data_IF_920443533156
#
_entry.id   IF_920443533156
#
_cell.length_a   1.000
_cell.length_b   1.000
_cell.length_c   1.000
_cell.angle_alpha   90.00
_cell.angle_beta   90.00
_cell.angle_gamma   90.00
#
_symmetry.space_group_name_H-M   'P 1'
#
loop_
_entity.id
_entity.type
_entity.pdbx_description
1 polymer ?
#
# COMPACT_ATOMS: atom_id res chain seq x y z
N UNK A 1 -9.86 31.47 -28.45
CA UNK A 1 -8.69 30.47 -28.97
C UNK A 1 -9.53 29.63 -29.51
N UNK A 2 -9.72 28.47 -30.62
CA UNK A 2 -10.50 27.93 -31.28
C UNK A 2 -9.84 26.51 -31.34
N UNK A 3 -10.82 25.59 -30.38
CA UNK A 3 -10.10 24.11 -30.62
C UNK A 3 -9.63 23.83 -31.63
N UNK A 4 -8.35 23.56 -31.73
CA UNK A 4 -7.75 22.96 -33.39
C UNK A 4 -8.48 22.11 -33.25
N UNK A 5 -8.93 21.09 -34.25
CA UNK A 5 -9.73 20.30 -35.02
C UNK A 5 -8.48 18.74 -35.15
N UNK A 6 -8.22 17.81 -33.79
CA UNK A 6 -7.58 16.67 -33.54
C UNK A 6 -8.09 16.68 -35.03
N UNK A 7 -7.05 16.02 -35.52
CA UNK A 7 -6.76 15.00 -37.01
C UNK A 7 -7.69 13.73 -36.04
N UNK A 8 -8.19 13.10 -36.88
CA UNK A 8 -8.86 11.48 -36.61
C UNK A 8 -7.44 10.69 -37.27
N UNK A 9 -7.65 9.21 -36.45
CA UNK A 9 -6.73 8.38 -37.46
C UNK A 9 -7.69 8.26 -38.95
N UNK A 10 -9.05 8.09 -39.10
CA UNK A 10 -9.34 8.25 -40.84
C UNK A 10 -8.29 9.43 -41.24
N UNK A 11 -8.42 10.49 -41.26
CA UNK A 11 -7.90 11.76 -41.57
C UNK A 11 -6.13 11.26 -42.16
N UNK A 12 -5.77 10.56 -40.89
CA UNK A 12 -4.00 10.43 -41.43
C UNK A 12 -4.16 9.19 -42.16
N UNK A 13 -4.84 8.27 -42.17
CA UNK A 13 -5.24 7.25 -42.96
C UNK A 13 -5.74 7.28 -44.58
N UNK A 14 -5.74 8.50 -44.98
CA UNK A 14 -6.24 8.97 -45.55
C UNK A 14 -5.07 10.03 -46.47
N UNK A 15 -4.28 10.54 -45.62
CA UNK A 15 -3.18 11.48 -46.34
C UNK A 15 -2.22 10.69 -46.37
N UNK A 16 -1.83 9.23 -45.49
CA UNK A 16 -1.07 8.34 -46.07
C UNK A 16 -1.39 7.37 -47.31
N UNK A 17 -2.26 7.18 -47.69
CA UNK A 17 -2.97 6.26 -48.71
C UNK A 17 -3.08 4.78 -48.03
N UNK A 18 -3.62 4.56 -47.27
CA UNK A 18 -3.24 3.48 -46.31
C UNK A 18 -4.66 3.24 -45.43
N UNK A 19 -5.12 2.14 -45.04
CA UNK A 19 -6.46 1.50 -44.48
C UNK A 19 -5.98 1.96 -42.75
N UNK A 20 -7.37 2.32 -42.20
CA UNK A 20 -7.47 2.62 -40.91
C UNK A 20 -6.98 1.90 -39.73
N UNK A 21 -7.28 -0.14 -40.51
CA UNK A 21 -6.89 -0.62 -39.58
C UNK A 21 -5.10 -1.03 -39.82
N UNK A 22 -4.49 -0.40 -41.33
CA UNK A 22 -3.30 -0.69 -40.88
C UNK A 22 -2.52 0.52 -40.33
N UNK A 23 -3.01 2.33 -40.23
CA UNK A 23 -2.63 3.06 -39.25
C UNK A 23 -2.71 2.51 -37.56
N UNK A 24 -3.93 1.88 -37.11
CA UNK A 24 -4.03 1.32 -36.12
C UNK A 24 -2.92 -0.30 -35.66
N UNK A 25 -2.78 -0.97 -36.40
CA UNK A 25 -1.59 -2.20 -36.48
C UNK A 25 -0.28 -1.46 -36.02
N UNK A 26 0.10 -0.61 -36.90
CA UNK A 26 1.50 0.26 -37.21
C UNK A 26 1.26 0.66 -35.50
N UNK A 27 0.51 1.38 -35.17
CA UNK A 27 0.92 2.45 -33.99
C UNK A 27 0.56 1.44 -32.77
N UNK A 28 -0.25 0.17 -32.88
CA UNK A 28 -0.45 -0.21 -31.76
C UNK A 28 1.02 -1.72 -31.66
N UNK A 29 1.91 -1.68 -32.64
CA UNK A 29 3.22 -2.52 -32.50
C UNK A 29 2.99 -3.42 -33.65
N UNK A 30 2.16 -3.96 -34.09
CA UNK A 30 1.84 -5.33 -34.39
C UNK A 30 2.68 -5.91 -35.28
N UNK A 31 3.46 -6.83 -35.15
CA UNK A 31 4.05 -7.82 -35.94
C UNK A 31 4.02 -7.61 -37.58
N UNK A 32 2.98 -7.41 -38.15
CA UNK A 32 2.19 -8.00 -39.42
C UNK A 32 2.30 -6.70 -40.83
N UNK A 33 2.78 -5.61 -39.68
CA UNK A 33 2.76 -4.16 -40.77
C UNK A 33 4.72 -4.06 -41.03
N UNK A 34 5.46 -4.15 -42.19
CA UNK A 34 6.58 -3.88 -42.21
C UNK A 34 7.08 -2.23 -41.82
N UNK A 35 8.30 -2.46 -41.15
CA UNK A 35 8.91 -1.54 -40.76
C UNK A 35 8.77 -0.50 -41.45
N UNK A 36 9.12 -0.14 -42.29
CA UNK A 36 9.14 0.55 -43.88
C UNK A 36 7.68 1.59 -43.18
N UNK A 37 6.80 1.18 -43.23
CA UNK A 37 5.30 1.19 -43.33
C UNK A 37 4.98 2.17 -41.75
N UNK A 38 5.48 1.34 -41.12
CA UNK A 38 5.76 1.40 -39.47
C UNK A 38 6.35 3.24 -39.30
N UNK A 39 7.50 3.02 -39.98
CA UNK A 39 8.12 4.32 -39.85
C UNK A 39 7.14 5.65 -40.81
N UNK A 40 6.92 5.11 -41.54
CA UNK A 40 6.07 6.31 -42.61
C UNK A 40 5.13 6.77 -41.80
N UNK A 41 3.94 6.06 -40.77
CA UNK A 41 3.28 6.10 -39.86
C UNK A 41 3.61 7.22 -38.69
N UNK A 42 4.90 6.36 -38.01
CA UNK A 42 5.09 7.56 -37.12
C UNK A 42 5.42 8.79 -37.00
N UNK A 43 6.40 8.85 -38.31
CA UNK A 43 6.81 10.30 -39.06
C UNK A 43 5.37 11.21 -38.97
N UNK A 44 4.14 10.51 -39.78
CA UNK A 44 3.06 11.33 -40.35
C UNK A 44 2.31 11.38 -38.95
N UNK A 45 2.45 10.80 -37.78
CA UNK A 45 1.30 11.17 -36.77
C UNK A 45 2.44 11.78 -35.94
N UNK A 46 3.61 12.13 -35.64
CA UNK A 46 4.13 13.86 -35.24
C UNK A 46 4.07 14.71 -36.34
N UNK A 47 4.47 14.86 -37.28
CA UNK A 47 3.87 15.74 -38.24
C UNK A 47 2.38 16.35 -38.00
N UNK A 48 1.67 15.42 -37.99
CA UNK A 48 0.17 16.18 -38.06
C UNK A 48 -0.13 16.06 -36.27
N UNK A 49 0.27 15.65 -35.68
CA UNK A 49 0.37 16.15 -34.42
C UNK A 49 -0.94 15.04 -33.64
N UNK A 50 -0.54 13.71 -34.39
CA UNK A 50 -1.97 12.92 -34.56
C UNK A 50 -1.51 12.26 -32.80
N UNK A 51 -2.78 11.95 -32.26
CA UNK A 51 -2.67 10.96 -31.04
C UNK A 51 -3.53 10.36 -30.92
N UNK A 52 -3.34 8.65 -30.56
CA UNK A 52 -4.46 7.93 -30.46
C UNK A 52 -5.41 8.19 -29.64
N UNK A 53 -6.88 7.99 -29.96
CA UNK A 53 -8.26 8.00 -29.15
C UNK A 53 -7.82 7.04 -28.19
N UNK A 54 -7.79 7.16 -26.99
CA UNK A 54 -7.72 6.32 -25.82
C UNK A 54 -9.26 5.71 -25.53
N UNK A 55 -9.97 6.59 -26.15
CA UNK A 55 -11.40 5.83 -25.71
C UNK A 55 -11.83 5.07 -26.99
N UNK A 56 -11.14 5.26 -28.23
CA UNK A 56 -11.35 4.50 -29.43
C UNK A 56 -10.55 3.31 -29.57
N UNK A 57 -9.96 3.13 -28.95
CA UNK A 57 -8.67 1.93 -28.60
C UNK A 57 -9.22 1.25 -27.41
N UNK A 58 -9.80 1.98 -26.52
CA UNK A 58 -10.65 1.11 -25.63
C UNK A 58 -12.23 0.27 -26.00
N UNK A 59 -12.64 0.79 -27.02
CA UNK A 59 -13.86 0.30 -27.54
C UNK A 59 -13.33 -0.90 -28.83
N UNK A 60 -12.15 -0.40 -28.89
CA UNK A 60 -11.61 -1.59 -30.12
C UNK A 60 -11.07 -2.63 -29.37
N UNK A 61 -10.72 -2.45 -28.59
CA UNK A 61 -10.37 -3.71 -27.28
C UNK A 61 -11.01 -4.41 -26.39
N UNK A 62 -12.23 -3.81 -25.82
CA UNK A 62 -13.02 -4.23 -25.15
C UNK A 62 -12.88 -4.23 -23.97
N UNK A 63 -11.64 -3.90 -23.93
CA UNK A 63 -10.64 -3.66 -22.44
C UNK A 63 -9.74 -2.10 -22.05
N UNK A 64 -10.25 -1.99 -20.42
CA UNK A 64 -10.08 -0.03 -20.44
C UNK A 64 -8.22 -0.42 -20.33
N UNK A 65 -7.47 -1.57 -20.39
CA UNK A 65 -5.75 -1.50 -19.96
C UNK A 65 -5.94 -0.72 -18.84
N UNK A 66 -6.81 -0.75 -18.45
CA UNK A 66 -6.44 0.70 -16.75
C UNK A 66 -6.50 -0.33 -15.20
N UNK A 67 -5.67 0.01 -14.13
CA UNK A 67 -5.76 -0.23 -13.28
C UNK A 67 -6.39 0.95 -12.06
N UNK A 68 -6.55 0.51 -11.29
CA UNK A 68 -7.42 1.60 -10.39
C UNK A 68 -6.53 1.20 -8.83
N UNK A 69 -6.41 2.38 -8.39
CA UNK A 69 -5.83 2.52 -6.75
C UNK A 69 -7.01 3.29 -6.02
N UNK A 70 -7.47 2.40 -5.49
CA UNK A 70 -8.58 3.06 -4.60
C UNK A 70 -8.47 3.02 -3.27
N UNK A 71 -8.53 3.86 -2.43
CA UNK A 71 -8.43 3.97 -1.07
C UNK A 71 -9.01 4.88 -0.19
N UNK A 72 -9.78 4.88 0.88
CA UNK A 72 -10.01 5.71 2.06
C UNK A 72 -8.68 6.62 2.41
N UNK A 73 -8.82 7.83 2.41
CA UNK A 73 -7.56 8.80 3.50
C UNK A 73 -8.63 9.44 4.40
N UNK A 74 -7.18 9.98 5.29
CA UNK A 74 -7.84 11.00 6.19
C UNK A 74 -7.09 12.68 5.74
N UNK A 75 -7.80 13.44 5.10
CA UNK A 75 -7.18 14.10 4.72
C UNK A 75 -6.74 15.44 5.35
N UNK A 76 -6.37 15.05 6.97
CA UNK A 76 -5.55 15.62 7.67
C UNK A 76 -4.20 15.03 8.15
N UNK A 77 -4.20 13.59 7.68
CA UNK A 77 -3.03 12.76 8.21
C UNK A 77 -2.17 12.95 6.54
N UNK A 78 -1.30 12.67 6.49
CA UNK A 78 0.07 12.80 5.35
C UNK A 78 0.49 10.97 5.86
N UNK A 79 0.07 10.20 4.42
CA UNK A 79 0.42 8.82 4.28
C UNK A 79 1.33 8.77 3.54
N UNK A 80 2.88 9.05 4.32
CA UNK A 80 3.88 8.60 3.51
C UNK A 80 4.02 7.36 3.11
N UNK A 81 3.41 6.15 4.00
CA UNK A 81 3.62 4.83 3.94
C UNK A 81 2.60 4.68 2.23
N UNK A 82 1.54 5.00 1.99
CA UNK A 82 1.06 4.70 0.86
C UNK A 82 1.73 5.56 -0.28
N UNK A 83 2.27 7.14 0.07
CA UNK A 83 3.40 7.11 -0.89
C UNK A 83 4.18 6.81 -1.50
N UNK A 84 5.08 6.14 -0.75
CA UNK A 84 6.35 4.97 -1.33
C UNK A 84 6.02 4.01 -1.74
N UNK A 85 4.89 3.58 -1.59
CA UNK A 85 4.20 2.35 -2.07
C UNK A 85 3.83 3.01 -3.76
N UNK A 86 3.60 4.22 -3.76
CA UNK A 86 2.68 4.52 -4.28
C UNK A 86 3.95 4.55 -5.77
N UNK A 87 4.63 5.43 -5.18
CA UNK A 87 5.95 5.66 -6.28
C UNK A 87 6.44 4.30 -7.19
N UNK A 88 6.66 3.33 -6.31
CA UNK A 88 6.80 2.07 -6.53
C UNK A 88 5.63 1.54 -7.67
N UNK A 89 4.87 1.66 -6.71
CA UNK A 89 3.73 1.19 -8.55
C UNK A 89 3.48 2.17 -9.15
N UNK A 90 4.07 3.50 -9.65
CA UNK A 90 3.63 4.26 -11.20
C UNK A 90 5.01 4.05 -11.23
N UNK A 91 6.23 3.64 -10.88
CA UNK A 91 7.61 2.86 -11.48
C UNK A 91 7.47 1.44 -12.41
N UNK A 92 6.44 1.19 -11.64
CA UNK A 92 5.78 -0.42 -12.05
C UNK A 92 5.10 -0.12 -13.62
N UNK A 93 4.36 0.57 -13.85
CA UNK A 93 3.47 1.25 -15.23
C UNK A 93 4.62 1.74 -15.99
N UNK A 94 5.28 2.45 -15.48
CA UNK A 94 6.28 3.90 -16.80
C UNK A 94 6.21 3.72 -17.86
N UNK A 95 6.60 2.02 -18.24
CA UNK A 95 7.18 2.14 -19.97
C UNK A 95 5.45 0.94 -20.65
N UNK A 96 4.88 0.77 -19.61
CA UNK A 96 3.75 -0.04 -19.77
C UNK A 96 2.36 1.19 -20.61
N UNK A 97 1.56 0.59 -21.60
CA UNK A 97 0.20 1.34 -22.01
C UNK A 97 -0.81 1.30 -21.17
N UNK A 98 -0.75 0.90 -20.16
CA UNK A 98 -1.34 0.67 -18.96
C UNK A 98 -1.91 1.78 -18.03
N UNK A 99 -3.18 2.58 -17.94
CA UNK A 99 -3.51 4.00 -17.28
C UNK A 99 -3.32 3.52 -15.91
N UNK A 100 -3.05 4.36 -14.80
CA UNK A 100 -3.76 4.65 -13.83
C UNK A 100 -4.94 5.25 -13.22
N UNK A 101 -5.63 4.83 -12.81
CA UNK A 101 -6.63 5.90 -11.41
C UNK A 101 -6.61 5.72 -10.48
N UNK A 102 -6.17 7.19 -9.73
CA UNK A 102 -5.91 6.96 -8.43
C UNK A 102 -7.20 7.65 -7.80
N UNK A 103 -7.35 7.41 -7.30
CA UNK A 103 -8.66 7.76 -6.32
C UNK A 103 -9.00 7.84 -5.31
N UNK A 104 -9.03 9.39 -4.02
CA UNK A 104 -9.23 8.69 -2.32
C UNK A 104 -10.14 9.37 -2.09
N UNK A 105 -11.27 8.93 -1.06
CA UNK A 105 -12.44 8.99 -0.63
C UNK A 105 -12.18 9.41 1.01
N UNK A 106 -12.98 10.29 1.71
CA UNK A 106 -13.09 10.12 3.59
C UNK A 106 -13.76 9.27 4.03
N UNK A 107 -14.58 8.21 3.00
CA UNK A 107 -15.10 7.19 3.75
C UNK A 107 -15.48 6.24 3.03
N UNK A 108 -15.71 5.27 3.47
CA UNK A 108 -15.91 4.01 2.44
C UNK A 108 -17.19 3.59 2.22
N UNK A 109 -18.58 4.36 2.14
CA UNK A 109 -19.65 3.97 1.60
C UNK A 109 -19.02 4.47 -0.33
N UNK A 110 -18.18 5.75 -0.10
CA UNK A 110 -18.21 6.47 -1.40
C UNK A 110 -17.11 5.45 -2.00
N UNK A 111 -16.49 5.45 -1.11
CA UNK A 111 -15.06 4.57 -1.80
C UNK A 111 -15.65 3.12 -2.64
N UNK A 112 -16.70 2.64 -1.58
CA UNK A 112 -17.17 0.92 -2.23
C UNK A 112 -18.13 1.08 -3.61
N UNK A 113 -18.91 2.71 -3.44
CA UNK A 113 -19.50 3.02 -4.68
C UNK A 113 -18.99 3.56 -6.08
N UNK A 114 -17.77 3.89 -5.75
CA UNK A 114 -16.95 4.09 -7.22
C UNK A 114 -15.88 2.88 -7.15
N UNK A 115 -15.83 1.71 -6.36
CA UNK A 115 -15.61 0.53 -7.43
C UNK A 115 -16.44 -0.16 -8.00
N UNK A 116 -17.86 -0.23 -7.40
CA UNK A 116 -19.29 -0.16 -8.72
C UNK A 116 -19.00 0.70 -9.79
N UNK A 117 -19.79 2.04 -9.59
CA UNK A 117 -18.96 2.79 -10.80
C UNK A 117 -17.79 1.83 -12.17
N UNK A 118 -17.01 1.95 -11.65
CA UNK A 118 -15.50 1.85 -12.56
C UNK A 118 -15.65 0.09 -13.34
N UNK A 119 -16.40 -0.57 -12.40
CA UNK A 119 -17.14 -1.86 -13.09
C UNK A 119 -17.94 -1.64 -13.97
N UNK A 120 -19.27 -1.15 -13.29
CA UNK A 120 -20.22 -0.81 -14.28
C UNK A 120 -20.35 -0.29 -15.37
N UNK A 121 -19.07 0.40 -15.74
CA UNK A 121 -18.54 1.79 -16.96
C UNK A 121 -17.66 0.65 -17.69
N UNK A 122 -16.78 0.29 -16.92
CA UNK A 122 -15.63 -0.72 -17.68
C UNK A 122 -14.73 0.20 -18.24
N UNK A 123 -14.79 1.28 -17.01
CA UNK A 123 -13.54 2.00 -16.73
C UNK A 123 -12.46 1.79 -16.22
N UNK A 124 -12.30 0.58 -15.39
CA UNK A 124 -11.05 -0.14 -15.36
C UNK A 124 -11.37 -1.65 -15.14
N UNK A 125 -9.76 -2.75 -15.33
CA UNK A 125 -9.90 -4.26 -15.57
C UNK A 125 -9.23 -4.54 -14.50
N UNK A 126 -8.63 -3.53 -13.62
CA UNK A 126 -7.93 -4.03 -12.96
C UNK A 126 -7.52 -3.49 -11.40
N UNK A 127 -7.62 -3.70 -10.16
CA UNK A 127 -7.89 -3.21 -9.54
C UNK A 127 -6.62 -3.21 -8.03
N UNK A 128 -5.85 -2.33 -7.08
CA UNK A 128 -5.09 -2.33 -6.19
C UNK A 128 -5.59 -1.63 -5.30
N UNK A 129 -5.91 -2.06 -3.78
CA UNK A 129 -6.44 -1.88 -2.50
C UNK A 129 -5.31 -1.99 -1.14
N UNK A 130 -5.37 -1.21 -0.49
CA UNK A 130 -4.66 -1.62 1.02
C UNK A 130 -5.65 -1.07 2.17
N UNK A 131 -5.50 -1.51 3.02
CA UNK A 131 -5.66 -1.38 4.87
C UNK A 131 -7.08 -2.38 4.56
N UNK A 132 -6.58 -3.53 4.40
CA UNK A 132 -7.45 -4.84 4.31
C UNK A 132 -8.05 -5.18 5.53
N UNK A 133 -9.68 -5.24 5.70
CA UNK A 133 -10.41 -5.53 7.01
C UNK A 133 -10.28 -7.44 6.63
N UNK A 134 -10.64 -7.51 8.31
CA UNK A 134 -10.77 -9.02 8.15
C UNK A 134 -11.16 -10.05 7.19
N UNK A 135 -12.59 -9.21 7.10
CA UNK A 135 -13.63 -9.42 6.15
C UNK A 135 -13.94 -8.50 5.93
N UNK A 136 -13.07 -8.31 4.56
CA UNK A 136 -13.24 -7.24 3.35
C UNK A 136 -14.53 -7.30 2.30
N UNK A 137 -15.10 -6.36 2.35
CA UNK A 137 -16.14 -6.45 0.86
C UNK A 137 -16.03 -6.07 -0.24
N UNK A 138 -14.68 -5.41 -0.38
CA UNK A 138 -14.04 -5.31 -1.44
C UNK A 138 -13.45 -6.79 -2.66
N UNK A 139 -12.82 -7.38 -1.44
CA UNK A 139 -12.50 -8.32 -2.01
C UNK A 139 -13.85 -9.51 -2.59
N UNK A 140 -14.76 -9.78 -1.74
CA UNK A 140 -15.60 -10.81 -2.00
C UNK A 140 -16.60 -9.84 -3.27
N UNK A 141 -16.94 -8.32 -3.32
CA UNK A 141 -17.31 -7.91 -4.49
C UNK A 141 -16.36 -8.19 -5.55
N UNK A 142 -14.78 -7.87 -5.55
CA UNK A 142 -14.19 -8.01 -7.05
C UNK A 142 -14.43 -9.49 -7.73
N UNK A 143 -14.06 -10.22 -6.25
CA UNK A 143 -14.62 -11.85 -6.81
C UNK A 143 -15.24 -12.20 -7.64
N UNK A 144 -16.85 -11.48 -6.87
CA UNK A 144 -18.19 -11.70 -7.42
C UNK A 144 -18.16 -11.69 -8.62
N UNK A 145 -17.43 -10.28 -9.23
CA UNK A 145 -17.75 -9.71 -10.43
C UNK A 145 -16.45 -10.19 -11.45
N UNK A 146 -15.96 -10.96 -11.16
CA UNK A 146 -14.53 -11.54 -11.98
C UNK A 146 -13.39 -10.93 -12.31
N UNK A 147 -13.19 -9.84 -11.29
CA UNK A 147 -12.18 -8.69 -12.02
C UNK A 147 -11.17 -8.99 -11.45
N UNK A 148 -9.95 -8.88 -11.96
CA UNK A 148 -8.08 -9.26 -11.64
C UNK A 148 -8.30 -7.99 -10.36
N UNK A 149 -7.37 -8.49 -9.55
CA UNK A 149 -7.02 -7.32 -8.35
C UNK A 149 -6.03 -7.98 -7.57
N UNK A 150 -5.40 -7.05 -6.76
CA UNK A 150 -4.11 -7.63 -5.74
C UNK A 150 -4.55 -6.68 -4.71
N UNK A 151 -4.02 -7.45 -3.46
CA UNK A 151 -4.10 -6.27 -2.42
C UNK A 151 -3.03 -6.40 -1.94
N UNK A 152 -2.78 -5.02 -1.17
CA UNK A 152 -1.53 -4.78 -0.58
C UNK A 152 -2.54 -4.61 0.92
N UNK A 153 -1.69 -5.82 1.86
CA UNK A 153 -2.45 -6.72 2.79
C UNK A 153 -3.10 -7.86 2.90
N UNK A 154 -3.66 -8.70 3.49
CA UNK A 154 -4.57 -9.79 3.73
C UNK A 154 -5.50 -9.68 4.10
N UNK A 155 -6.76 -10.52 3.86
CA UNK A 155 -7.77 -10.54 4.77
C UNK A 155 -7.35 -12.33 5.49
N UNK A 156 -8.50 -12.46 6.77
CA UNK A 156 -8.65 -13.75 7.31
C UNK A 156 -8.58 -14.97 6.10
N UNK A 157 -9.12 -14.74 4.94
CA UNK A 157 -9.20 -15.54 4.05
C UNK A 157 -8.43 -15.17 2.74
N UNK A 158 -7.25 -15.92 2.56
CA UNK A 158 -6.34 -15.65 1.74
C UNK A 158 -5.96 -17.02 0.23
N UNK A 159 -7.15 -17.66 0.36
CA UNK A 159 -6.64 -18.76 -0.66
C UNK A 159 -7.43 -18.53 -2.10
N UNK A 160 -8.11 -17.53 -2.56
CA UNK A 160 -8.73 -17.20 -3.32
C UNK A 160 -8.19 -16.24 -4.47
N UNK A 161 -7.11 -14.83 -3.78
CA UNK A 161 -6.81 -13.98 -4.30
C UNK A 161 -5.48 -13.77 -3.99
N UNK A 162 -5.17 -12.91 -5.23
CA UNK A 162 -3.07 -12.20 -4.84
C UNK A 162 -2.82 -11.56 -4.05
N UNK A 163 -1.81 -11.39 -3.01
CA UNK A 163 -1.58 -10.19 -1.87
C UNK A 163 -0.18 -10.33 -1.87
N UNK A 164 0.19 -8.72 -1.63
CA UNK A 164 1.49 -8.48 -0.97
C UNK A 164 0.98 -8.24 0.39
N UNK A 165 1.08 -8.80 1.32
CA UNK A 165 1.73 -8.47 3.16
C UNK A 165 3.06 -8.47 3.52
N UNK A 166 3.10 -7.15 4.45
CA UNK A 166 3.93 -7.24 5.47
C UNK A 166 4.00 -8.61 6.60
N UNK A 167 5.38 -9.26 6.95
CA UNK A 167 4.90 -9.98 7.66
C UNK A 167 5.07 -9.54 9.38
N UNK A 168 3.81 -9.33 9.66
CA UNK A 168 3.26 -8.53 10.79
C UNK A 168 3.38 -8.80 12.19
N UNK A 169 3.69 -10.40 12.00
CA UNK A 169 3.71 -11.74 12.96
C UNK A 169 5.09 -11.59 13.41
N UNK A 170 6.23 -11.73 12.55
CA UNK A 170 7.14 -12.03 12.73
C UNK A 170 7.30 -10.38 13.17
N UNK A 171 7.58 -9.56 12.29
CA UNK A 171 7.81 -7.60 12.94
C UNK A 171 7.38 -7.42 14.38
N UNK A 172 6.11 -7.97 14.82
CA UNK A 172 6.23 -8.00 16.50
C UNK A 172 6.96 -8.66 17.19
N UNK A 173 7.10 -10.50 17.19
CA UNK A 173 8.31 -10.83 17.38
C UNK A 173 9.53 -10.76 17.70
N UNK A 174 10.16 -10.27 16.63
CA UNK A 174 11.67 -9.26 16.33
C UNK A 174 11.52 -8.19 17.18
N UNK A 175 10.81 -7.34 17.40
CA UNK A 175 10.56 -6.41 18.44
C UNK A 175 10.38 -6.58 19.96
N UNK A 176 9.67 -7.83 19.98
CA UNK A 176 9.30 -7.96 21.39
C UNK A 176 10.51 -9.20 21.90
N UNK A 177 10.75 -10.03 20.93
CA UNK A 177 12.55 -10.36 21.42
C UNK A 177 13.39 -9.56 21.77
N UNK A 178 13.88 -8.43 21.09
CA UNK A 178 14.54 -7.83 21.59
C UNK A 178 14.68 -6.77 22.99
N UNK A 179 13.20 -6.56 22.89
CA UNK A 179 12.98 -5.64 24.09
C UNK A 179 12.92 -6.86 25.62
N UNK A 180 12.82 -7.99 25.37
CA UNK A 180 12.63 -9.45 26.33
C UNK A 180 14.05 -9.60 26.47
N UNK A 181 15.06 -9.65 25.38
CA UNK A 181 16.16 -10.09 25.80
C UNK A 181 17.49 -8.92 26.37
N UNK A 182 16.82 -7.72 26.38
CA UNK A 182 17.01 -6.16 27.55
C UNK A 182 16.53 -6.37 28.64
N UNK A 183 15.76 -7.22 29.29
CA UNK A 183 15.17 -7.72 30.14
C UNK A 183 13.90 -6.70 30.42
N UNK A 184 13.37 -6.41 29.69
CA UNK A 184 11.68 -5.65 29.65
C UNK A 184 10.79 -6.87 29.65
N UNK A 185 10.33 -6.84 31.04
CA UNK A 185 8.57 -7.76 31.28
C UNK A 185 7.61 -6.78 31.03
N UNK A 186 7.84 -5.43 30.94
CA UNK A 186 6.47 -4.49 31.00
C UNK A 186 6.52 -3.50 29.74
N UNK A 187 6.15 -4.52 28.72
CA UNK A 187 5.99 -3.59 26.96
C UNK A 187 4.29 -3.19 26.83
N UNK A 188 4.35 -2.35 26.43
CA UNK A 188 3.21 -2.06 25.60
C UNK A 188 2.97 -1.93 24.64
N UNK A 189 2.01 -2.28 23.88
CA UNK A 189 2.00 -2.51 22.36
C UNK A 189 0.83 -0.99 21.73
N UNK A 190 1.25 -0.06 21.29
CA UNK A 190 -0.14 0.72 20.74
C UNK A 190 -0.28 0.72 18.98
N UNK A 191 -1.51 0.10 19.35
CA UNK A 191 -1.87 -0.43 17.81
C UNK A 191 -2.64 0.08 16.94
N UNK A 192 -2.65 -0.46 15.98
CA UNK A 192 -4.00 0.01 14.87
C UNK A 192 -5.04 -1.20 15.37
N UNK A 193 -6.21 -0.20 14.68
CA UNK A 193 -7.61 -1.66 15.43
C UNK A 193 -7.37 -2.44 14.89
N UNK A 194 -8.16 -3.66 15.62
CA UNK A 194 -8.00 -5.52 15.03
C UNK A 194 -8.89 -5.25 14.41
N UNK A 195 -9.48 -4.17 13.68
CA UNK A 195 -11.18 -4.80 12.39
C UNK A 195 -10.05 -4.41 11.37
N UNK A 196 -8.29 -3.83 10.88
CA UNK A 196 -7.61 -4.53 10.26
C UNK A 196 -6.75 -5.49 10.40
N UNK A 197 -6.93 -6.34 9.67
CA UNK A 197 -6.25 -7.86 9.62
C UNK A 197 -4.77 -7.68 9.70
N UNK A 198 -3.72 -6.85 9.81
CA UNK A 198 -2.32 -6.46 9.97
C UNK A 198 -2.53 -5.57 11.61
N UNK A 199 -3.60 -5.34 12.16
CA UNK A 199 -3.76 -4.90 13.55
C UNK A 199 -4.08 -6.05 14.22
N UNK A 200 -4.84 -6.96 13.87
CA UNK A 200 -5.80 -8.31 14.62
C UNK A 200 -4.26 -9.03 14.70
N UNK A 201 -3.22 -9.18 13.87
CA UNK A 201 -2.07 -9.96 13.17
C UNK A 201 -0.97 -9.34 14.33
N UNK A 202 -0.90 -8.27 14.42
CA UNK A 202 0.32 -8.09 15.45
C UNK A 202 -0.21 -8.22 17.25
N UNK A 203 -1.41 -7.76 17.28
CA UNK A 203 -2.12 -7.93 18.14
C UNK A 203 -1.73 -9.59 19.10
N UNK A 204 -2.65 -10.41 17.87
CA UNK A 204 -2.08 -12.03 18.18
C UNK A 204 -0.81 -12.16 18.35
N UNK A 205 0.14 -11.71 17.40
CA UNK A 205 1.57 -11.99 18.03
C UNK A 205 2.43 -11.06 19.01
N UNK A 206 1.91 -10.27 19.56
CA UNK A 206 1.84 -9.77 20.89
C UNK A 206 1.73 -11.28 21.95
N UNK A 207 0.41 -11.13 21.95
CA UNK A 207 -0.21 -11.98 22.92
C UNK A 207 0.52 -13.23 23.19
N UNK A 208 0.52 -13.78 21.78
CA UNK A 208 1.23 -15.06 22.12
C UNK A 208 2.92 -15.04 22.29
N UNK A 209 3.32 -13.89 21.86
CA UNK A 209 4.72 -13.75 22.83
C UNK A 209 4.72 -13.74 23.82
N UNK A 210 3.83 -13.06 25.07
CA UNK A 210 3.76 -12.78 26.46
C UNK A 210 3.40 -14.45 26.74
N UNK A 211 2.53 -15.34 26.18
CA UNK A 211 2.71 -16.79 26.36
C UNK A 211 3.57 -17.54 26.47
N UNK A 212 4.12 -17.97 25.71
CA UNK A 212 5.49 -18.64 24.79
C UNK A 212 6.57 -17.95 26.17
N UNK A 213 6.88 -16.74 26.53
CA UNK A 213 7.71 -16.78 26.99
C UNK A 213 7.61 -16.67 29.13
N UNK A 214 6.28 -16.79 29.10
CA UNK A 214 5.49 -16.56 30.72
C UNK A 214 5.47 -15.46 31.38
N UNK A 215 5.59 -14.41 30.55
CA UNK A 215 5.21 -13.33 30.58
C UNK A 215 4.13 -12.46 30.90
N UNK A 216 3.97 -11.98 32.25
CA UNK A 216 2.19 -11.47 32.29
C UNK A 216 1.28 -10.51 31.77
N UNK A 217 0.95 -10.77 30.97
CA UNK A 217 0.25 -10.06 30.13
C UNK A 217 -1.32 -8.92 30.71
N UNK A 218 -0.59 -7.81 30.43
CA UNK A 218 -1.35 -6.15 31.34
C UNK A 218 -2.14 -6.37 30.29
N UNK A 219 -3.33 -6.38 30.52
CA UNK A 219 -4.07 -6.28 29.43
C UNK A 219 -4.60 -4.28 28.96
N UNK A 220 -4.29 -3.56 29.99
CA UNK A 220 -3.82 -2.06 30.09
C UNK A 220 -2.53 -1.86 28.87
N UNK A 221 -1.87 -2.39 28.84
CA UNK A 221 -0.76 -2.36 28.26
C UNK A 221 -0.61 -2.48 26.52
N UNK A 222 -1.74 -2.74 26.52
CA UNK A 222 -2.67 -3.04 24.90
C UNK A 222 -3.73 -1.63 24.71
N UNK A 223 -2.63 -0.56 23.53
CA UNK A 223 -3.96 0.17 23.78
C UNK A 223 -4.00 0.15 21.72
N UNK A 224 -5.28 0.52 21.09
CA UNK A 224 -5.74 0.22 19.79
C UNK A 224 -5.99 1.42 19.53
N UNK A 225 -6.29 2.14 17.86
CA UNK A 225 -7.32 2.93 17.54
C UNK A 225 -7.18 2.72 15.89
N UNK A 226 -8.45 3.64 16.11
CA UNK A 226 -8.94 3.61 14.40
C UNK A 226 -8.46 4.61 13.30
N UNK A 227 -8.46 5.77 13.96
CA UNK A 227 -7.42 6.59 13.84
C UNK A 227 -5.94 6.78 13.65
N UNK A 228 -5.10 6.85 12.48
CA UNK A 228 -3.91 6.62 12.75
C UNK A 228 -3.06 8.43 12.31
N UNK A 229 -2.95 9.16 13.23
CA UNK A 229 -2.65 10.28 13.63
C UNK A 229 -1.59 10.31 14.57
N UNK A 230 -0.69 11.43 14.58
CA UNK A 230 0.22 11.61 16.10
C UNK A 230 -0.13 11.81 16.95
N UNK A 231 -1.19 12.56 17.47
CA UNK A 231 -2.16 13.08 18.60
C UNK A 231 -2.63 11.95 19.16
N UNK A 232 -2.78 10.72 18.02
CA UNK A 232 -3.48 9.39 18.79
C UNK A 232 -2.42 9.27 19.61
N UNK A 233 -1.48 8.75 18.99
CA UNK A 233 0.12 8.41 19.36
C UNK A 233 0.33 8.55 20.91
N UNK A 234 0.41 9.82 20.74
CA UNK A 234 0.32 11.00 22.39
C UNK A 234 -0.69 10.68 23.26
N UNK A 235 -1.79 10.61 22.81
CA UNK A 235 -3.52 9.99 23.73
C UNK A 235 -3.09 8.51 24.64
N UNK A 236 -2.25 7.67 23.30
CA UNK A 236 -2.63 6.49 23.79
C UNK A 236 -0.92 5.92 24.66
N UNK A 237 -0.41 6.87 24.21
CA UNK A 237 1.02 6.82 25.34
C UNK A 237 0.54 7.04 26.69
N UNK A 238 0.01 8.63 26.92
CA UNK A 238 -0.78 8.89 27.93
C UNK A 238 -1.05 7.80 28.62
N UNK A 239 -2.24 7.12 27.79
CA UNK A 239 -2.88 6.06 28.77
C UNK A 239 -2.23 5.15 29.52
N UNK A 240 -1.14 4.46 28.72
CA UNK A 240 0.02 3.38 29.55
C UNK A 240 0.78 4.32 30.83
N UNK A 241 1.13 5.19 30.39
CA UNK A 241 1.91 5.71 31.05
C UNK A 241 1.67 5.97 32.72
N UNK A 242 -0.12 6.47 32.44
CA UNK A 242 -0.73 7.26 33.74
C UNK A 242 -1.39 5.75 34.48
N UNK A 243 -0.91 4.86 34.02
CA UNK A 243 -1.14 3.36 35.34
C UNK A 243 -0.18 3.44 36.11
N UNK A 244 -0.93 3.14 37.09
CA UNK A 244 -0.29 2.58 38.80
C UNK A 244 1.34 2.14 38.59
N UNK A 245 1.43 1.31 37.62
CA UNK A 245 2.17 0.34 37.27
C UNK A 245 2.63 0.78 35.89
N UNK A 246 2.98 1.40 35.20
CA UNK A 246 3.50 1.71 33.81
C UNK A 246 4.48 0.98 33.50
N UNK A 247 4.72 0.66 31.64
CA UNK A 247 4.91 -0.37 30.70
C UNK A 247 6.86 0.93 31.02
N UNK A 248 7.80 -0.41 31.03
CA UNK A 248 9.15 -0.14 30.95
C UNK A 248 9.72 0.22 29.53
N UNK A 249 8.80 -0.16 28.45
CA UNK A 249 9.06 -0.59 27.27
C UNK A 249 7.88 -0.04 26.29
N UNK A 250 7.64 0.45 25.09
CA UNK A 250 6.47 1.17 23.73
C UNK A 250 6.74 0.48 22.92
N UNK A 251 6.26 -0.31 22.18
CA UNK A 251 6.19 -0.81 20.95
C UNK A 251 5.04 0.26 20.00
N UNK A 252 5.46 1.39 19.06
CA UNK A 252 4.69 1.41 18.31
C UNK A 252 4.54 1.17 17.38
N UNK A 253 3.00 0.61 16.73
CA UNK A 253 2.97 -0.29 15.00
C UNK A 253 2.56 0.62 14.23
N UNK A 254 2.75 2.12 14.39
CA UNK A 254 2.99 3.52 13.35
C UNK A 254 3.89 4.27 13.25
N UNK A 255 5.26 4.86 12.46
CA UNK A 255 5.44 5.88 12.46
C UNK A 255 4.68 7.38 13.70
N UNK A 256 3.50 7.54 12.95
CA UNK A 256 2.81 8.84 13.40
C UNK A 256 2.74 8.28 15.18
N UNK A 257 2.38 7.00 15.62
CA UNK A 257 2.34 6.66 16.72
C UNK A 257 3.52 6.59 17.82
N UNK A 258 4.65 6.14 16.65
CA UNK A 258 5.88 6.76 17.09
C UNK A 258 6.39 8.17 17.55
N UNK A 259 6.10 9.28 16.65
CA UNK A 259 6.52 10.30 16.93
C UNK A 259 5.46 11.01 17.85
N UNK A 260 3.98 10.53 18.50
CA UNK A 260 3.08 10.92 18.67
C UNK A 260 3.93 10.40 20.86
N UNK A 261 4.30 9.30 20.91
CA UNK A 261 5.06 8.43 21.75
C UNK A 261 6.34 9.66 22.17
N UNK A 262 7.06 9.57 20.96
CA UNK A 262 8.22 10.80 21.65
C UNK A 262 7.91 12.35 21.99
N UNK A 263 6.54 12.59 21.67
CA UNK A 263 6.35 14.06 21.76
C UNK A 263 5.79 13.92 23.42
N UNK A 264 4.82 12.80 23.90
CA UNK A 264 4.38 12.29 25.69
C UNK A 264 5.38 12.24 26.52
N UNK A 265 6.82 11.50 25.56
CA UNK A 265 7.76 11.40 26.81
C UNK A 265 8.45 12.51 26.84
N UNK A 266 9.04 13.40 25.90
CA UNK A 266 9.72 14.78 26.07
C UNK A 266 8.21 15.95 26.81
N UNK A 267 7.38 15.79 26.63
CA UNK A 267 5.93 16.75 27.47
C UNK A 267 5.82 16.24 28.73
N UNK A 268 6.35 15.04 29.67
CA UNK A 268 6.86 14.70 30.90
C UNK A 268 7.91 14.51 31.03
N UNK A 269 8.86 15.08 30.28
CA UNK A 269 10.43 15.27 30.77
C UNK A 269 10.97 13.51 30.95
N UNK A 270 10.55 12.37 29.88
CA UNK A 270 10.87 11.05 30.38
C UNK A 270 12.42 11.02 29.29
N UNK A 271 13.50 10.67 29.63
CA UNK A 271 14.50 10.36 28.37
C UNK A 271 14.47 8.97 27.86
N UNK A 272 14.49 8.99 26.25
CA UNK A 272 14.66 8.26 25.63
C UNK A 272 15.72 7.36 25.54
N UNK A 273 16.14 6.45 25.34
CA UNK A 273 15.97 5.13 26.27
C UNK A 273 16.23 4.91 27.84
N UNK A 274 16.50 6.50 28.41
CA UNK A 274 17.39 6.15 29.75
C UNK A 274 15.79 5.83 30.87
N UNK A 275 15.25 6.42 30.64
CA UNK A 275 13.81 6.11 31.34
C UNK A 275 12.75 5.37 30.92
N UNK A 276 12.42 5.01 29.49
CA UNK A 276 11.34 4.34 28.80
C UNK A 276 12.30 3.72 27.15
N UNK A 277 12.31 2.75 26.88
CA UNK A 277 12.60 1.95 25.73
C UNK A 277 11.78 2.31 24.72
N UNK A 278 11.84 2.67 23.24
CA UNK A 278 10.86 3.01 22.61
C UNK A 278 11.43 2.16 21.51
N UNK A 279 10.16 1.33 20.46
CA UNK A 279 10.92 0.58 19.25
C UNK A 279 9.64 0.59 18.70
N UNK A 280 9.40 0.44 17.45
CA UNK A 280 8.21 0.68 16.23
C UNK A 280 8.55 0.12 15.38
N UNK A 281 7.73 1.10 13.99
CA UNK A 281 7.55 0.93 12.57
C UNK A 281 8.08 1.97 12.03
N UNK A 282 8.76 2.51 11.06
CA UNK A 282 9.27 3.32 10.30
C UNK A 282 9.70 2.77 8.76
N UNK A 283 8.63 2.79 7.83
CA UNK A 283 8.66 2.81 6.39
C UNK A 283 9.46 3.58 5.52
N UNK A 284 9.61 4.36 5.88
CA UNK A 284 9.96 5.14 4.84
C UNK A 284 10.91 6.72 5.34
N UNK A 285 12.22 7.10 4.73
CA UNK A 285 12.90 8.31 5.44
C UNK A 285 12.38 9.26 5.85
N UNK A 286 12.10 9.50 6.80
CA UNK A 286 11.51 11.15 7.70
C UNK A 286 12.38 11.03 8.93
N UNK A 287 11.86 12.18 9.72
CA UNK A 287 12.11 12.50 11.11
C UNK A 287 12.67 11.22 12.01
N UNK A 288 11.99 10.38 11.69
CA UNK A 288 11.77 9.18 12.88
C UNK A 288 13.51 8.66 12.23
N UNK A 289 14.11 8.70 10.85
CA UNK A 289 14.97 8.17 10.88
C UNK A 289 16.21 9.07 11.35
N UNK A 290 16.18 10.31 11.19
CA UNK A 290 17.25 10.65 11.59
C UNK A 290 17.28 10.69 13.50
N UNK A 291 16.54 10.30 13.96
CA UNK A 291 16.72 10.08 15.65
C UNK A 291 17.05 8.84 16.34
N UNK A 292 17.70 8.28 15.36
CA UNK A 292 18.37 6.96 15.43
C UNK A 292 17.64 5.87 16.62
N UNK A 293 16.43 5.83 16.19
CA UNK A 293 15.33 5.14 17.05
C UNK A 293 15.81 3.61 16.02
N UNK A 294 15.60 2.40 16.85
CA UNK A 294 15.35 1.15 16.58
C UNK A 294 14.19 0.70 15.79
N UNK A 295 13.68 0.10 14.93
CA UNK A 295 12.02 0.00 13.98
C UNK A 295 12.50 -1.02 13.29
N UNK A 296 11.54 -1.66 12.80
CA UNK A 296 11.03 -2.01 11.63
C UNK A 296 10.69 -1.66 10.54
N UNK A 297 11.40 -2.00 9.50
CA UNK A 297 10.48 -1.19 8.03
C UNK A 297 11.06 -2.44 7.00
N UNK A 298 9.97 -1.72 6.17
CA UNK A 298 9.25 -2.85 4.32
C UNK A 298 9.55 -1.82 3.29
N UNK A 299 10.20 -2.88 2.40
CA UNK A 299 10.56 -2.26 1.07
C UNK A 299 9.22 -1.92 0.09
N UNK A 300 8.68 -0.60 0.66
CA UNK A 300 7.47 -0.20 0.12
C UNK A 300 7.22 -0.26 -1.51
N UNK A 301 8.21 0.43 -2.02
CA UNK A 301 8.30 0.83 -3.32
C UNK A 301 8.59 -0.25 -4.29
N UNK A 302 9.15 -1.30 -3.73
CA UNK A 302 9.68 -2.90 -4.17
C UNK A 302 7.99 -3.53 -4.47
N UNK A 303 7.45 -3.34 -3.16
CA UNK A 303 5.44 -3.56 -3.08
C UNK A 303 4.81 -3.01 -4.06
N UNK A 304 5.35 -1.96 -4.32
CA UNK A 304 4.36 -1.29 -5.35
C UNK A 304 4.87 -1.61 -6.54
N UNK A 305 5.77 -1.71 -7.07
CA UNK A 305 6.53 -2.77 -8.34
C UNK A 305 6.02 -4.15 -8.61
N UNK A 306 5.58 -4.94 -7.38
CA UNK A 306 5.50 -6.20 -7.50
C UNK A 306 3.70 -6.39 -7.22
N UNK A 307 2.78 -5.63 -7.19
CA UNK A 307 1.42 -4.97 -7.24
C UNK A 307 1.58 -5.10 -9.05
N UNK A 308 1.95 -4.44 -9.58
CA UNK A 308 2.00 -4.62 -11.04
C UNK A 308 2.19 -5.89 -11.64
N UNK A 309 3.94 -6.41 -11.43
CA UNK A 309 3.59 -7.49 -11.92
C UNK A 309 3.32 -8.53 -11.71
N UNK A 310 2.71 -8.68 -10.16
CA UNK A 310 0.97 -9.75 -10.09
C UNK A 310 -0.09 -9.63 -11.27
N UNK A 311 -0.35 -8.22 -10.87
CA UNK A 311 -1.62 -7.96 -12.01
C UNK A 311 -0.98 -8.65 -13.66
N UNK A 312 -0.33 -8.34 -14.29
CA UNK A 312 -0.14 -8.91 -15.38
C UNK A 312 0.28 -10.60 -15.52
N UNK A 313 1.06 -11.15 -14.39
CA UNK A 313 0.70 -12.39 -14.51
C UNK A 313 -0.62 -12.99 -14.19
N UNK A 314 -1.43 -12.06 -13.42
CA UNK A 314 -2.77 -12.77 -13.60
C UNK A 314 -3.47 -12.57 -15.08
N UNK A 315 -3.26 -11.89 -15.81
CA UNK A 315 -3.78 -11.40 -17.09
C UNK A 315 -3.31 -12.52 -17.96
N UNK A 316 -1.93 -13.10 -17.72
CA UNK A 316 -1.33 -13.98 -18.47
C UNK A 316 -1.85 -15.61 -18.00
N UNK A 317 -3.06 -15.15 -17.15
CA UNK A 317 -3.67 -16.44 -17.17
C UNK A 317 -2.57 -17.38 -15.27
N UNK A 318 -1.90 -17.00 -14.92
CA UNK A 318 -1.02 -17.19 -13.78
C UNK A 318 -2.49 -17.08 -12.29
N UNK A 319 -2.47 -18.45 -11.89
CA UNK A 319 -3.88 -17.90 -11.25
C UNK A 319 -3.24 -16.97 -9.59
N UNK A 320 -4.12 -16.51 -9.26
CA UNK A 320 -4.02 -15.49 -8.46
C UNK A 320 -3.47 -16.09 -6.98
N UNK A 321 -3.93 -17.05 -6.23
CA UNK A 321 -3.34 -17.90 -5.02
C UNK A 321 -1.94 -18.04 -5.17
N UNK A 322 -1.05 -18.56 -6.37
CA UNK A 322 0.20 -18.59 -6.50
C UNK A 322 1.06 -17.39 -6.28
N UNK A 323 0.43 -16.57 -6.73
CA UNK A 323 1.07 -14.99 -6.71
C UNK A 323 1.42 -13.92 -5.12
N UNK A 324 0.70 -14.22 -4.16
CA UNK A 324 0.72 -13.98 -2.87
C UNK A 324 2.46 -13.79 -2.48
N UNK A 325 2.73 -12.73 -1.75
CA UNK A 325 3.50 -12.47 -1.03
C UNK A 325 3.65 -12.19 0.38
N UNK A 326 4.70 -12.60 1.19
CA UNK A 326 4.71 -12.29 2.34
C UNK A 326 6.45 -11.72 2.52
N UNK A 327 6.03 -10.29 3.04
CA UNK A 327 7.53 -9.28 3.03
C UNK A 327 8.09 -9.62 4.06
N UNK A 328 9.78 -10.17 4.33
CA UNK A 328 10.00 -9.91 5.56
C UNK A 328 10.22 -8.54 6.08
N UNK A 329 10.30 -8.21 7.15
CA UNK A 329 10.31 -7.53 7.91
C UNK A 329 12.21 -7.12 8.17
N UNK A 330 12.78 -5.85 7.98
CA UNK A 330 13.97 -5.38 8.54
C UNK A 330 13.64 -4.47 9.68
N UNK A 331 14.91 -5.30 10.56
CA UNK A 331 15.12 -4.48 11.74
C UNK A 331 16.60 -3.18 11.82
N UNK A 332 15.76 -2.14 11.63
CA UNK A 332 17.07 -1.33 11.82
C UNK A 332 17.18 -0.79 13.84
N UNK A 333 18.51 -1.10 13.80
CA UNK A 333 18.89 -1.16 15.02
C UNK A 333 19.67 0.88 15.55
N UNK A 334 18.63 1.26 16.15
CA UNK A 334 19.03 2.17 16.66
C UNK A 334 19.32 2.32 18.32
N UNK A 335 19.33 3.50 18.87
CA UNK A 335 19.55 3.92 20.42
C UNK A 335 18.11 4.30 21.01
N UNK A 336 17.06 3.77 20.97
CA UNK A 336 15.80 4.21 21.41
C UNK A 336 15.53 3.26 22.14
N UNK A 337 16.46 2.00 21.90
CA UNK A 337 16.10 0.84 23.26
C UNK A 337 16.86 0.45 24.39
N UNK A 338 17.38 0.44 25.67
CA UNK A 338 18.63 -0.30 26.44
C UNK A 338 18.13 -1.42 27.07
N UNK A 339 19.16 -1.80 27.57
CA UNK A 339 18.96 -3.27 28.71
C UNK A 339 18.32 -2.41 30.06
N UNK A 340 17.53 -3.20 30.75
CA UNK A 340 17.14 -2.67 32.27
C UNK A 340 18.20 -3.24 32.93
N UNK A 341 18.77 -2.70 33.85
CA UNK A 341 19.74 -2.88 34.72
C UNK A 341 19.11 -4.17 35.60
#
# INVERSE_FOLDING_TARGET
>A
MSIDKRIKITDLAKKLGVSVSSVSRALNGHSNISKKTKDKIFKAAEKYNYFPNLNAKRLASQRPDTIAFITTINPDAQDYVLMEFLAGFTLGVKDKPTELILKFFTNEKDEFNYYKKLIETNLADKFVFYRIKRNDKRIDFLKKNKVNFVTWGRSSETNHYAWIDMDNEKSINILMERLFKFGHQKIALLNVHKSFNYGHQRKVAYEDFHKKHNMQLNPNYYQESLEQMTFIGSKLTKKVLDLKDPPTAIICSQDKYFIGCLQECQKRGLEVPKDISLVGYNDHDNYLSSQNLTFISHPLSEMGKMAVEILEKIENGVAPKKLSKLIEPILNKGKSDKKIN
#
